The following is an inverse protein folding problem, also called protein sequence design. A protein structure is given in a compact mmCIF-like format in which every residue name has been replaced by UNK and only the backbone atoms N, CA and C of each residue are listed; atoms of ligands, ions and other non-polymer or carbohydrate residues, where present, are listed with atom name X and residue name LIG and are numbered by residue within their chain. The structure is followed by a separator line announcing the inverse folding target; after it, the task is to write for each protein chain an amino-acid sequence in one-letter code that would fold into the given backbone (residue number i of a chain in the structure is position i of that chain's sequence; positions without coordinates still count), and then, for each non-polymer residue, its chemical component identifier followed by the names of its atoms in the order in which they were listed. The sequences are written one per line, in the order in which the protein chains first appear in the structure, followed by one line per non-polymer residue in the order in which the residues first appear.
data_IF_603839660563
#
_entry.id   IF_603839660563
#
_cell.length_a   1.000
_cell.length_b   1.000
_cell.length_c   1.000
_cell.angle_alpha   90.00
_cell.angle_beta   90.00
_cell.angle_gamma   90.00
#
_symmetry.space_group_name_H-M   'P 1'
#
loop_
_entity.id
_entity.type
_entity.pdbx_description
1 polymer ?
#
# COMPACT_ATOMS: atom_id res chain seq x y z
N UNK A 1 -2.83 19.50 11.37
CA UNK A 1 -2.09 19.05 12.38
C UNK A 1 -1.35 17.94 11.97
N UNK A 2 -1.66 17.52 10.49
CA UNK A 2 -0.72 16.09 10.20
C UNK A 2 0.44 16.39 9.89
N UNK A 3 1.40 17.43 8.90
CA UNK A 3 2.39 17.59 8.82
C UNK A 3 3.32 17.43 9.80
N UNK A 4 3.24 17.90 10.93
CA UNK A 4 4.39 17.46 11.86
C UNK A 4 4.89 16.93 12.53
N UNK A 5 4.32 15.83 12.70
CA UNK A 5 4.92 14.58 12.80
C UNK A 5 5.89 13.83 12.03
N UNK A 6 4.81 13.80 10.56
CA UNK A 6 6.15 13.41 9.38
C UNK A 6 7.35 14.29 9.33
N UNK A 7 7.49 15.56 9.55
CA UNK A 7 8.59 16.68 9.96
C UNK A 7 9.25 16.26 10.98
N UNK A 8 8.73 15.92 12.04
CA UNK A 8 9.61 15.59 13.35
C UNK A 8 10.33 14.18 13.53
N UNK A 9 9.56 13.00 12.34
CA UNK A 9 10.10 12.20 12.43
C UNK A 9 11.36 11.83 11.23
N UNK A 10 11.43 12.92 10.47
CA UNK A 10 12.04 13.28 9.18
C UNK A 10 13.22 14.14 9.97
N UNK A 11 13.04 14.75 10.83
CA UNK A 11 14.22 15.59 11.47
C UNK A 11 15.51 14.74 12.72
N UNK A 12 14.92 13.40 13.11
CA UNK A 12 15.08 12.19 13.75
C UNK A 12 16.16 11.30 12.82
N UNK A 13 15.13 10.85 12.13
CA UNK A 13 16.13 10.04 11.03
C UNK A 13 16.87 10.66 10.31
N UNK A 14 17.14 12.09 9.91
CA UNK A 14 18.23 12.59 9.60
C UNK A 14 19.77 12.70 10.40
N UNK A 15 19.46 13.35 12.07
CA UNK A 15 20.31 13.13 12.62
C UNK A 15 20.97 11.45 12.90
N UNK A 16 20.33 10.59 12.75
CA UNK A 16 21.08 9.06 12.46
C UNK A 16 21.47 8.78 11.08
N UNK A 17 21.30 9.59 10.30
CA UNK A 17 21.76 9.48 9.01
C UNK A 17 20.90 8.43 7.87
N UNK A 18 19.48 8.32 8.48
CA UNK A 18 18.24 7.71 7.64
C UNK A 18 18.03 8.07 6.90
N UNK A 19 17.52 7.86 5.14
CA UNK A 19 16.31 8.54 4.66
C UNK A 19 15.39 7.56 4.29
N UNK A 20 14.01 7.45 4.58
CA UNK A 20 13.07 6.82 4.70
C UNK A 20 12.57 6.69 3.63
N UNK A 21 11.63 5.60 2.86
CA UNK A 21 10.95 5.58 1.83
C UNK A 21 9.43 5.54 2.44
N UNK A 22 8.81 6.53 1.77
CA UNK A 22 6.66 6.67 2.31
C UNK A 22 6.39 5.85 1.80
N UNK A 23 5.30 4.84 2.39
CA UNK A 23 4.24 3.98 1.70
C UNK A 23 2.97 4.87 1.45
N UNK A 24 2.06 5.45 0.70
CA UNK A 24 0.69 6.18 0.77
C UNK A 24 0.03 4.85 0.50
N UNK A 25 0.04 4.05 -0.06
CA UNK A 25 -1.42 2.73 -0.36
C UNK A 25 -0.39 1.41 0.18
N UNK A 26 -1.67 0.51 0.74
CA UNK A 26 -1.22 -1.15 1.34
C UNK A 26 -2.62 -1.94 1.23
N UNK A 27 -2.16 -3.27 0.27
CA UNK A 27 -3.41 -4.00 0.13
C UNK A 27 -3.16 -5.46 1.19
N UNK A 28 -2.50 -5.06 2.55
CA UNK A 28 -2.22 -6.32 3.12
C UNK A 28 -3.28 -5.80 4.77
N UNK A 29 -3.77 -7.09 4.78
CA UNK A 29 -4.46 -7.37 5.97
C UNK A 29 -5.83 -6.55 6.10
N UNK A 30 -6.22 -5.92 7.18
CA UNK A 30 -8.01 -5.96 7.51
C UNK A 30 -8.55 -4.75 6.54
N UNK A 31 -9.04 -5.38 5.33
CA UNK A 31 -9.57 -4.40 3.84
C UNK A 31 -10.83 -2.89 4.71
N UNK A 32 -11.29 -2.82 5.89
CA UNK A 32 -12.12 -2.14 6.53
C UNK A 32 -11.72 -1.27 7.42
N UNK A 33 -10.66 -0.13 7.16
CA UNK A 33 -10.44 0.97 7.91
C UNK A 33 -11.60 1.81 8.14
N UNK A 34 -11.06 2.43 9.59
CA UNK A 34 -12.11 3.01 10.19
C UNK A 34 -11.08 4.17 11.05
N UNK A 35 -11.62 5.22 10.93
CA UNK A 35 -11.07 6.18 12.07
C UNK A 35 -11.42 6.11 13.56
N UNK A 36 -10.60 6.97 14.15
CA UNK A 36 -10.74 6.60 15.67
C UNK A 36 -9.19 6.28 16.57
N UNK A 37 -9.94 5.70 17.84
CA UNK A 37 -8.86 4.92 18.42
C UNK A 37 -8.63 3.28 17.78
N UNK A 38 -7.12 3.19 17.73
CA UNK A 38 -7.09 2.16 16.87
C UNK A 38 -7.31 1.50 18.03
N UNK A 39 -7.51 0.29 17.67
CA UNK A 39 -7.85 -1.31 18.34
C UNK A 39 -6.52 -1.74 19.25
N UNK A 40 -7.42 -2.12 20.13
CA UNK A 40 -6.17 -3.04 20.99
C UNK A 40 -5.49 -3.97 20.43
N UNK A 41 -3.80 -4.44 20.31
CA UNK A 41 -3.37 -5.19 19.75
C UNK A 41 -4.13 -6.79 20.26
N UNK A 42 -4.33 -7.67 19.35
CA UNK A 42 -5.02 -9.11 19.70
C UNK A 42 -3.92 -9.95 20.21
N UNK A 43 -4.09 -10.81 21.28
CA UNK A 43 -2.65 -11.59 21.96
C UNK A 43 -2.44 -12.91 20.78
N UNK A 44 -1.41 -13.33 20.64
CA UNK A 44 -0.70 -13.98 19.79
C UNK A 44 -1.14 -13.90 18.56
N UNK A 45 -1.58 -12.90 17.87
CA UNK A 45 -2.11 -12.58 16.36
C UNK A 45 -1.06 -11.44 15.60
N UNK A 46 -0.20 -12.10 14.71
CA UNK A 46 0.65 -11.58 14.13
C UNK A 46 -0.64 -10.28 13.15
N UNK A 47 -0.14 -8.81 13.07
CA UNK A 47 -0.42 -7.92 12.55
C UNK A 47 -1.69 -8.05 12.81
N UNK A 48 -2.83 -7.93 13.87
CA UNK A 48 -3.75 -7.87 14.26
C UNK A 48 -4.94 -6.34 14.29
N UNK A 49 -3.43 -5.43 13.71
CA UNK A 49 -4.16 -3.93 13.56
C UNK A 49 -3.84 -3.37 12.57
N UNK A 50 -3.32 -3.98 11.70
CA UNK A 50 -2.85 -4.03 10.26
C UNK A 50 -4.20 -3.83 9.70
N UNK A 51 -4.52 -2.46 8.54
CA UNK A 51 -5.25 -2.20 7.91
C UNK A 51 -5.02 -1.74 6.23
N UNK A 52 -6.10 -1.95 5.41
CA UNK A 52 -5.02 -1.80 3.74
C UNK A 52 -5.76 0.11 3.87
N UNK A 53 -5.04 0.26 2.98
CA UNK A 53 -5.46 1.70 2.36
C UNK A 53 -5.17 1.89 0.70
N UNK A 54 -6.45 2.55 0.29
CA UNK A 54 -7.29 2.63 0.56
C UNK A 54 -8.16 0.92 1.24
N UNK A 55 -8.99 1.22 1.83
CA UNK A 55 -10.11 0.08 2.01
C UNK A 55 -11.02 -0.75 1.27
N UNK A 56 -11.26 -1.21 1.42
CA UNK A 56 -12.33 -2.17 0.05
C UNK A 56 -13.17 -1.35 -0.50
N UNK A 57 -14.27 -0.72 0.61
CA UNK A 57 -15.36 0.11 0.08
C UNK A 57 -14.89 1.43 -0.65
N UNK A 58 -13.85 1.78 -0.99
CA UNK A 58 -13.12 2.40 -1.80
C UNK A 58 -12.04 2.14 -3.07
N UNK A 59 -11.31 0.96 -2.67
CA UNK A 59 -10.40 0.24 -3.89
C UNK A 59 -11.69 -0.55 -4.85
N UNK A 60 -12.57 -1.60 -4.06
CA UNK A 60 -13.23 -2.12 -4.79
C UNK A 60 -14.47 -1.05 -5.92
N UNK A 61 -14.28 0.12 -5.67
CA UNK A 61 -15.33 1.53 -6.71
C UNK A 61 -14.00 2.26 -7.28
N UNK A 62 -13.97 2.13 -8.56
CA UNK A 62 -13.11 3.28 -9.29
C UNK A 62 -13.64 4.41 -9.26
N UNK A 63 -15.05 4.96 -9.16
CA UNK A 63 -15.52 5.94 -9.01
C UNK A 63 -14.72 6.73 -8.06
N UNK A 64 -14.74 6.28 -6.77
CA UNK A 64 -14.33 6.65 -5.84
C UNK A 64 -12.46 7.41 -5.62
N UNK A 65 -11.92 6.28 -6.28
CA UNK A 65 -10.15 6.54 -6.29
C UNK A 65 -9.92 8.03 -6.90
N UNK A 66 -10.59 9.19 -7.51
CA UNK A 66 -10.04 10.43 -7.64
C UNK A 66 -10.24 11.10 -6.12
N UNK A 67 -11.02 10.89 -5.53
CA UNK A 67 -10.86 11.08 -4.15
C UNK A 67 -9.94 11.04 -3.25
N UNK A 68 -8.95 10.31 -3.54
CA UNK A 68 -7.38 9.95 -2.48
C UNK A 68 -6.33 11.11 -3.34
N UNK A 69 -6.68 11.67 -4.37
CA UNK A 69 -5.97 12.87 -5.45
C UNK A 69 -5.60 13.49 -4.40
N UNK A 70 -6.40 14.58 -3.81
CA UNK A 70 -5.99 15.23 -2.78
C UNK A 70 -4.67 14.87 -1.49
N UNK A 71 -5.04 13.82 -1.07
CA UNK A 71 -3.88 13.24 -0.17
C UNK A 71 -2.73 12.50 -1.07
N UNK A 72 -2.65 11.88 -2.04
CA UNK A 72 -1.25 12.15 -2.82
C UNK A 72 -0.49 13.44 -2.69
N UNK A 73 -1.35 14.15 -3.78
CA UNK A 73 -0.50 15.82 -3.89
C UNK A 73 -0.27 16.54 -2.71
N UNK A 74 -1.02 16.32 -1.71
CA UNK A 74 -1.10 16.68 -0.61
C UNK A 74 0.18 16.28 0.23
N UNK A 75 0.49 14.87 0.47
CA UNK A 75 1.65 14.59 1.10
C UNK A 75 2.88 14.70 0.46
N UNK A 76 2.84 14.44 -0.95
CA UNK A 76 3.99 14.42 -1.61
C UNK A 76 4.23 15.53 -2.02
N UNK A 77 3.67 16.86 -2.59
CA UNK A 77 3.73 18.09 -3.02
C UNK A 77 4.60 19.26 -1.60
N UNK A 78 3.59 18.33 -0.25
CA UNK A 78 4.38 18.76 0.45
C UNK A 78 5.81 19.12 0.97
N UNK A 79 6.95 17.83 0.84
CA UNK A 79 8.05 17.05 1.07
C UNK A 79 8.21 17.19 -0.30
N UNK A 80 8.26 17.89 -1.56
CA UNK A 80 8.80 17.57 -2.80
C UNK A 80 10.15 17.63 -3.23
N UNK A 81 10.92 18.41 -2.09
CA UNK A 81 11.99 19.15 -2.55
C UNK A 81 12.90 18.14 -0.98
N UNK A 82 12.35 17.74 0.03
CA UNK A 82 12.99 17.57 1.21
C UNK A 82 14.52 16.00 0.65
N UNK A 83 15.23 16.90 1.11
CA UNK A 83 16.34 15.76 0.69
C UNK A 83 16.41 14.65 1.49
N UNK A 84 15.67 14.73 2.94
CA UNK A 84 15.77 13.65 3.84
C UNK A 84 14.70 12.16 3.39
N UNK A 85 14.28 12.77 2.65
CA UNK A 85 13.37 10.96 1.97
C UNK A 85 14.10 10.90 0.97
N UNK A 86 13.93 9.79 0.90
CA UNK A 86 14.71 8.75 0.03
C UNK A 86 13.96 8.43 -1.24
N UNK A 87 12.99 8.17 -1.10
CA UNK A 87 11.65 7.89 -1.96
C UNK A 87 10.09 7.93 -1.73
N UNK A 88 9.27 7.58 -3.12
CA UNK A 88 8.30 7.14 -2.08
C UNK A 88 7.53 6.36 -3.32
N UNK A 89 7.13 4.98 -2.01
CA UNK A 89 6.60 4.17 -2.61
C UNK A 89 4.77 4.22 -2.74
N UNK A 90 4.46 4.26 -3.98
CA UNK A 90 2.93 4.57 -4.24
C UNK A 90 2.34 3.47 -3.45
N UNK A 91 2.28 2.43 -3.49
CA UNK A 91 1.33 1.06 -3.44
C UNK A 91 1.95 0.00 -2.86
N UNK A 92 2.22 -0.19 -1.80
CA UNK A 92 2.64 -1.28 -1.17
C UNK A 92 1.66 -3.14 -1.35
N UNK A 93 2.56 -3.82 -1.89
CA UNK A 93 1.77 -5.03 -2.16
C UNK A 93 0.52 -5.35 -3.13
N UNK A 94 0.33 -4.39 -3.93
CA UNK A 94 -1.65 -3.50 -4.30
C UNK A 94 -2.18 -5.00 -4.79
N UNK A 95 -1.83 -6.17 -4.84
CA UNK A 95 -2.69 -6.91 -5.08
C UNK A 95 -3.13 -8.50 -4.31
N UNK A 96 -2.29 -8.07 -2.71
CA UNK A 96 -2.01 -8.97 -2.06
C UNK A 96 -3.39 -9.89 -1.68
N UNK A 97 -3.85 -10.93 -1.98
CA UNK A 97 -4.83 -11.66 -1.43
C UNK A 97 -5.04 -12.12 0.37
N UNK A 98 -3.83 -11.57 0.84
CA UNK A 98 -3.61 -12.16 2.75
C UNK A 98 -3.56 -13.36 2.75
N UNK A 99 -3.39 -14.44 1.94
CA UNK A 99 -3.16 -15.78 1.83
C UNK A 99 -4.89 -16.18 1.54
N UNK A 100 -6.07 -15.59 1.61
CA UNK A 100 -7.72 -15.81 1.47
C UNK A 100 -7.96 -15.44 2.94
N UNK A 101 -7.51 -15.17 3.95
CA UNK A 101 -8.00 -14.71 5.33
C UNK A 101 -9.33 -13.40 5.21
N UNK A 102 -9.62 -12.68 4.13
CA UNK A 102 -10.34 -11.98 4.40
C UNK A 102 -11.15 -11.95 2.77
N UNK A 103 -11.08 -13.15 2.38
CA UNK A 103 -11.91 -13.07 1.11
C UNK A 103 -13.57 -11.95 1.48
N UNK A 104 -14.35 -12.86 2.58
CA UNK A 104 -15.65 -12.51 2.41
C UNK A 104 -15.72 -11.02 2.19
N UNK A 105 -14.44 -9.73 2.74
CA UNK A 105 -14.71 -8.94 3.18
C UNK A 105 -13.85 -7.59 2.00
N UNK A 106 -13.14 -8.26 1.25
CA UNK A 106 -12.16 -7.65 0.21
C UNK A 106 -13.12 -6.95 -0.88
N UNK A 107 -12.10 -6.08 -1.28
CA UNK A 107 -12.20 -5.49 -2.70
C UNK A 107 -13.13 -6.44 -3.51
N UNK A 108 -14.22 -6.30 -4.19
CA UNK A 108 -14.25 -6.41 -5.94
C UNK A 108 -13.52 -6.38 -6.89
N UNK A 109 -13.26 -7.56 -7.97
CA UNK A 109 -12.00 -7.05 -8.61
C UNK A 109 -10.55 -6.15 -8.09
N UNK A 110 -9.98 -6.89 -6.92
CA UNK A 110 -9.47 -6.34 -6.07
C UNK A 110 -7.98 -5.86 -7.04
N UNK A 111 -7.37 -7.06 -7.93
CA UNK A 111 -6.08 -6.79 -8.67
C UNK A 111 -6.30 -5.77 -9.77
N UNK A 112 -7.15 -6.14 -10.57
CA UNK A 112 -8.03 -4.92 -11.47
C UNK A 112 -8.20 -3.70 -10.70
N UNK A 113 -8.54 -3.14 -9.85
CA UNK A 113 -9.05 -1.95 -9.17
C UNK A 113 -7.66 -1.37 -8.41
N UNK A 114 -6.74 -2.21 -8.00
CA UNK A 114 -5.47 -2.14 -7.64
C UNK A 114 -4.24 -1.04 -8.68
N UNK A 115 -4.80 -1.75 -9.53
CA UNK A 115 -4.13 -1.71 -10.83
C UNK A 115 -4.19 -0.24 -11.47
N UNK A 116 -5.45 -0.19 -11.51
CA UNK A 116 -6.30 1.19 -12.25
C UNK A 116 -5.90 2.51 -10.74
N UNK A 117 -5.75 2.19 -9.65
CA UNK A 117 -5.34 3.04 -8.44
C UNK A 117 -3.97 3.47 -8.74
N UNK A 118 -3.43 2.32 -9.08
CA UNK A 118 -1.34 2.52 -8.87
C UNK A 118 -1.41 3.41 -10.06
N UNK A 119 -1.67 2.97 -11.15
CA UNK A 119 -1.83 4.23 -12.64
C UNK A 119 -1.96 5.57 -12.36
N UNK A 120 -3.79 5.92 -11.84
CA UNK A 120 -3.92 6.99 -11.13
C UNK A 120 -2.47 7.52 -9.75
N UNK A 121 -2.03 7.18 -9.04
CA UNK A 121 -1.41 7.71 -8.08
C UNK A 121 -0.16 7.89 -8.40
N UNK A 122 0.31 7.17 -9.63
CA UNK A 122 1.96 7.35 -10.39
C UNK A 122 1.45 8.98 -11.07
N UNK A 123 0.53 9.03 -11.68
CA UNK A 123 -0.23 10.48 -12.58
C UNK A 123 -0.18 11.74 -11.23
N UNK A 124 -1.00 11.25 -10.08
CA UNK A 124 -0.71 12.84 -9.41
C UNK A 124 0.33 13.00 -8.55
N UNK A 125 1.33 11.69 -8.13
CA UNK A 125 2.35 12.13 -8.02
C UNK A 125 3.61 12.54 -8.67
N UNK A 126 3.20 12.13 -10.13
CA UNK A 126 4.31 13.09 -11.36
C UNK A 126 3.62 13.89 -11.29
N UNK A 127 2.42 14.93 -11.13
CA UNK A 127 1.83 15.65 -10.81
C UNK A 127 2.05 16.79 -9.40
N UNK A 128 2.47 16.04 -8.63
CA UNK A 128 3.02 16.61 -7.19
C UNK A 128 4.12 17.60 -7.15
N UNK A 129 5.06 16.89 -9.14
CA UNK A 129 6.62 17.02 -9.26
C UNK A 129 7.89 17.07 -7.91
N UNK A 130 7.72 15.59 -7.13
CA UNK A 130 8.80 15.85 -6.86
C UNK A 130 10.16 15.41 -7.04
N UNK A 131 11.34 15.68 -6.20
CA UNK A 131 12.88 15.47 -6.84
C UNK A 131 13.08 14.07 -6.04
N UNK A 132 11.81 13.40 -5.42
CA UNK A 132 12.86 11.89 -4.83
C UNK A 132 11.59 11.14 -5.88
N UNK A 133 12.22 10.09 -6.48
CA UNK A 133 12.04 8.88 -7.10
C UNK A 133 10.51 8.34 -6.92
N UNK A 134 10.23 7.71 -8.06
CA UNK A 134 8.99 7.10 -7.07
C UNK A 134 9.02 5.45 -7.81
N UNK A 135 7.88 4.91 -6.77
CA UNK A 135 8.18 3.30 -7.02
C UNK A 135 6.63 2.35 -5.96
N UNK A 136 7.03 1.19 -6.80
CA UNK A 136 5.53 0.40 -6.02
C UNK A 136 6.03 -1.30 -5.45
N UNK A 137 5.52 -1.58 -4.38
CA UNK A 137 5.82 -2.35 -4.18
C UNK A 137 5.13 -3.53 -4.71
N UNK A 138 5.25 -4.24 -5.47
CA UNK A 138 4.77 -5.41 -6.05
C UNK A 138 4.06 -6.26 -5.29
N UNK A 139 3.14 -7.18 -4.80
CA UNK A 139 2.84 -8.39 -4.95
C UNK A 139 3.04 -9.61 -5.50
N UNK A 140 2.36 -9.47 -6.80
CA UNK A 140 2.76 -10.60 -7.91
C UNK A 140 2.68 -9.96 -8.84
N UNK A 141 4.40 -10.63 -9.78
CA UNK A 141 4.62 -9.51 -10.50
C UNK A 141 6.02 -10.61 -11.52
N UNK A 142 5.57 -11.17 -12.65
CA UNK A 142 6.92 -11.24 -13.45
C UNK A 142 7.89 -10.41 -14.01
N UNK A 143 8.84 -10.46 -13.02
CA UNK A 143 9.78 -10.20 -13.24
C UNK A 143 10.57 -10.30 -14.67
N UNK A 144 10.61 -10.74 -15.09
CA UNK A 144 11.06 -11.10 -16.55
C UNK A 144 10.64 -10.17 -17.59
N UNK A 145 9.26 -10.08 -17.25
CA UNK A 145 8.08 -9.09 -17.97
C UNK A 145 7.35 -7.88 -16.63
N UNK A 146 8.69 -6.73 -16.55
CA UNK A 146 7.72 -5.69 -15.56
C UNK A 146 7.28 -5.50 -15.96
N UNK A 147 6.84 -4.83 -17.35
CA UNK A 147 5.83 -3.87 -17.66
C UNK A 147 4.39 -4.44 -17.71
N UNK A 148 3.85 -5.86 -16.97
CA UNK A 148 3.17 -6.32 -17.20
C UNK A 148 2.77 -7.31 -15.50
N UNK A 149 1.14 -7.17 -15.01
CA UNK A 149 1.14 -7.71 -14.11
C UNK A 149 0.21 -8.71 -14.08
N UNK A 150 1.18 -9.98 -14.38
CA UNK A 150 1.01 -11.19 -14.62
C UNK A 150 1.17 -12.09 -13.34
N UNK A 151 0.45 -13.26 -13.12
CA UNK A 151 1.28 -14.41 -12.16
C UNK A 151 2.65 -14.81 -11.91
N UNK A 152 3.67 -14.61 -12.01
CA UNK A 152 4.83 -15.04 -11.51
C UNK A 152 4.63 -16.76 -11.87
N UNK A 153 4.65 -17.55 -13.31
CA UNK A 153 4.60 -18.99 -13.33
C UNK A 153 5.01 -20.06 -12.53
N UNK A 154 6.74 -19.55 -11.99
CA UNK A 154 6.89 -20.40 -10.64
C UNK A 154 6.65 -20.19 -9.38
N UNK A 155 5.77 -19.21 -9.14
CA UNK A 155 5.36 -18.66 -7.52
C UNK A 155 3.58 -19.91 -7.29
N UNK A 156 2.86 -20.25 -8.72
CA UNK A 156 1.95 -20.82 -9.10
C UNK A 156 2.71 -22.24 -8.54
N UNK A 157 4.04 -23.00 -8.89
CA UNK A 157 3.61 -24.41 -8.07
C UNK A 157 3.77 -24.49 -6.63
N UNK A 158 4.64 -23.20 -6.75
CA UNK A 158 4.86 -23.46 -4.67
C UNK A 158 3.41 -23.53 -3.64
N UNK A 159 2.26 -22.39 -4.22
CA UNK A 159 1.00 -22.49 -3.61
C UNK A 159 0.77 -23.59 -3.74
N UNK A 160 0.77 -24.43 -4.39
CA UNK A 160 -0.33 -26.17 -4.74
C UNK A 160 0.19 -27.06 -3.83
N UNK A 161 1.58 -26.30 -3.57
CA UNK A 161 2.37 -27.68 -2.42
C UNK A 161 2.02 -27.67 -0.84
N UNK A 162 1.88 -26.00 -0.77
CA UNK A 162 1.63 -25.28 0.61
C UNK A 162 0.24 -26.60 1.42
N UNK A 163 0.21 -26.77 1.71
CA UNK A 163 -1.19 -27.23 3.06
C UNK A 163 -1.59 -26.05 3.61
N UNK A 164 -2.72 -26.26 3.33
CA UNK A 164 -3.89 -25.08 3.69
C UNK A 164 -4.21 -24.93 5.12
N UNK A 165 -3.34 -24.45 5.57
CA UNK A 165 -4.36 -23.98 6.88
C UNK A 165 -5.39 -23.54 6.95
N UNK A 166 -5.95 -24.89 7.91
CA UNK A 166 -7.49 -24.82 8.52
C UNK A 166 -7.87 -23.30 9.40
N UNK A 167 -8.73 -22.76 8.85
CA UNK A 167 -9.11 -21.38 9.94
C UNK A 167 -9.37 -22.13 11.38
N UNK A 168 -8.51 -21.65 12.49
CA UNK A 168 -9.16 -21.86 13.83
C UNK A 168 -10.25 -21.59 13.73
N UNK A 169 -11.37 -21.92 14.43
CA UNK A 169 -12.46 -22.05 14.91
C UNK A 169 -12.90 -20.79 15.79
#
# INVERSE_FOLDING_TARGET
ASWRAIGRFLEIADKHGIRPVFVLFDSCWNPRPAAGKQPAPRAHVHNSGWVQSPGAAILGDPAKHDGLKPYVIGVIGRFKNDSRILAWDLFNELDNDNGGRFTAHEAKDKQANALLLLRKAFAWAREADPSQPLSSGIWRGDFEHPNELRENPARKLGRDQLPRLRDPA
#
